data_IF_814731197148
#
_entry.id   IF_814731197148
#
_cell.length_a   1.000
_cell.length_b   1.000
_cell.length_c   1.000
_cell.angle_alpha   90.00
_cell.angle_beta   90.00
_cell.angle_gamma   90.00
#
_symmetry.space_group_name_H-M   'P 1'
#
loop_
_entity.id
_entity.type
_entity.pdbx_description
1 polymer ?
#
# COMPACT_ATOMS: atom_id res chain seq x y z
N UNK A 1 18.44 0.78 28.79
CA UNK A 1 18.52 0.82 28.24
C UNK A 1 18.07 1.01 27.35
N UNK A 2 18.23 1.00 27.87
CA UNK A 2 17.68 1.14 27.11
C UNK A 2 16.61 1.15 26.43
N UNK A 3 16.64 1.64 27.22
CA UNK A 3 15.72 1.60 26.41
C UNK A 3 15.23 2.02 25.95
N UNK A 4 15.39 2.14 26.41
CA UNK A 4 14.82 1.57 25.82
C UNK A 4 14.13 2.23 25.64
N UNK A 5 14.54 2.33 25.46
CA UNK A 5 13.53 2.28 25.29
C UNK A 5 13.29 2.76 25.24
N UNK A 6 13.36 2.46 25.38
CA UNK A 6 12.72 2.33 25.00
C UNK A 6 11.70 2.28 24.89
N UNK A 7 11.84 2.66 25.17
CA UNK A 7 11.34 2.52 24.51
C UNK A 7 10.37 3.28 24.55
N UNK A 8 10.83 3.28 24.71
CA UNK A 8 10.04 3.48 24.54
C UNK A 8 9.41 3.80 24.12
N UNK A 9 9.69 3.49 24.06
CA UNK A 9 8.35 3.50 23.29
C UNK A 9 7.42 3.84 23.20
N UNK A 10 7.64 3.71 23.89
CA UNK A 10 7.19 3.49 23.88
C UNK A 10 5.82 3.95 23.55
N UNK A 11 5.68 3.88 23.65
CA UNK A 11 4.99 3.89 23.97
C UNK A 11 4.02 4.04 23.23
N UNK A 12 4.20 4.28 23.96
CA UNK A 12 3.43 4.51 23.88
C UNK A 12 2.09 4.52 23.42
N UNK A 13 2.47 4.77 23.74
CA UNK A 13 1.74 5.09 23.84
C UNK A 13 0.73 4.86 23.46
N UNK A 14 0.66 5.36 23.52
CA UNK A 14 -0.34 5.01 23.45
C UNK A 14 -1.32 5.27 23.40
N UNK A 15 -1.05 6.02 23.45
CA UNK A 15 -1.89 5.61 23.48
C UNK A 15 -2.98 5.95 23.59
N UNK A 16 -2.53 6.45 24.02
CA UNK A 16 -3.57 6.06 23.61
C UNK A 16 -4.14 6.13 22.81
N UNK A 17 -4.63 7.75 22.53
CA UNK A 17 -4.67 7.85 21.10
C UNK A 17 -4.79 6.46 20.09
N UNK A 18 -4.61 5.72 20.11
CA UNK A 18 -4.15 4.43 19.39
C UNK A 18 -4.77 4.89 17.89
N UNK A 19 -4.34 5.83 17.69
CA UNK A 19 -4.57 6.44 16.34
C UNK A 19 -3.33 5.81 15.06
N UNK A 20 -4.16 4.79 14.78
CA UNK A 20 -2.80 4.06 13.93
C UNK A 20 -2.62 5.34 12.68
N UNK A 21 -1.20 5.16 12.68
CA UNK A 21 -0.57 6.59 11.68
C UNK A 21 -0.25 5.93 10.33
N UNK A 22 -0.90 6.15 9.37
CA UNK A 22 -0.88 5.84 8.38
C UNK A 22 0.29 5.31 7.66
N UNK A 23 0.27 4.47 6.47
CA UNK A 23 1.70 3.98 5.99
C UNK A 23 2.40 5.06 5.18
N UNK A 24 3.19 5.45 5.46
CA UNK A 24 3.98 6.45 4.08
C UNK A 24 5.31 5.69 3.08
N UNK A 25 5.17 5.11 1.80
CA UNK A 25 6.18 5.04 1.01
C UNK A 25 6.33 6.09 0.36
N UNK A 26 7.21 6.91 1.13
CA UNK A 26 7.76 8.29 0.37
C UNK A 26 9.36 7.75 -0.09
N UNK A 27 9.45 7.00 1.19
CA UNK A 27 10.99 6.40 0.77
C UNK A 27 11.35 5.23 -0.10
N UNK A 28 10.46 4.93 -1.17
CA UNK A 28 10.23 3.88 -1.87
C UNK A 28 10.46 2.44 -0.88
N UNK A 29 10.54 1.13 -2.02
CA UNK A 29 10.28 0.01 -1.81
C UNK A 29 11.31 -0.81 -1.91
N UNK A 30 12.10 -1.57 -1.40
CA UNK A 30 13.20 -2.69 -2.38
C UNK A 30 12.62 -3.19 -3.58
N UNK A 31 13.06 -2.64 -4.59
CA UNK A 31 12.98 -3.36 -5.60
C UNK A 31 12.19 -2.37 -6.40
N UNK A 32 11.17 -1.34 -6.21
CA UNK A 32 10.37 -0.41 -6.87
C UNK A 32 10.85 1.43 -6.21
N UNK A 33 11.23 1.60 -7.50
CA UNK A 33 11.34 2.61 -7.48
C UNK A 33 10.07 3.56 -7.63
N UNK A 34 10.04 4.40 -6.38
CA UNK A 34 8.98 5.88 -6.02
C UNK A 34 9.09 6.82 -7.42
N UNK A 35 7.68 7.39 -8.18
CA UNK A 35 8.23 8.38 -9.92
C UNK A 35 7.72 9.21 -9.15
N UNK A 36 6.23 9.04 -8.27
CA UNK A 36 5.65 10.43 -7.64
C UNK A 36 4.66 9.83 -6.61
N UNK A 37 3.96 11.06 -5.83
CA UNK A 37 2.94 10.77 -4.87
C UNK A 37 1.99 11.83 -5.27
N UNK A 38 0.92 11.32 -5.20
CA UNK A 38 -0.08 11.97 -5.41
C UNK A 38 -0.90 11.73 -3.99
N UNK A 39 -1.56 13.35 -3.64
CA UNK A 39 -2.55 13.57 -2.63
C UNK A 39 -4.03 14.28 -3.10
N UNK A 40 -5.12 13.49 -2.56
CA UNK A 40 -6.11 13.76 -3.22
C UNK A 40 -7.14 13.58 -2.25
N UNK A 41 -7.67 14.62 -1.49
CA UNK A 41 -8.48 14.58 -0.55
C UNK A 41 -8.34 13.86 0.83
N UNK A 42 -9.10 12.26 1.10
CA UNK A 42 -8.77 11.30 2.00
C UNK A 42 -7.74 10.25 1.56
N UNK A 43 -6.89 10.52 0.24
CA UNK A 43 -5.75 9.08 -0.16
C UNK A 43 -4.66 9.72 -0.55
N UNK A 44 -3.49 9.18 -0.19
CA UNK A 44 -2.53 9.38 -1.02
C UNK A 44 -2.08 8.37 -1.63
N UNK A 45 -1.32 8.16 -2.82
CA UNK A 45 -1.47 7.44 -3.64
C UNK A 45 0.04 7.56 -4.85
N UNK A 46 1.07 6.34 -4.11
CA UNK A 46 2.26 6.41 -4.24
C UNK A 46 2.16 5.47 -5.47
N UNK A 47 3.20 6.13 -6.51
CA UNK A 47 3.18 5.71 -7.99
C UNK A 47 4.76 5.22 -8.22
N UNK A 48 4.82 3.55 -8.61
CA UNK A 48 6.01 3.06 -8.49
C UNK A 48 6.51 2.35 -10.04
N UNK A 49 7.53 2.78 -9.90
CA UNK A 49 8.19 1.78 -11.08
C UNK A 49 8.98 0.15 -10.93
N UNK A 50 8.69 -0.61 -11.31
CA UNK A 50 9.41 -2.40 -10.87
C UNK A 50 9.35 -3.16 -11.99
N UNK A 51 10.56 -3.57 -11.84
CA UNK A 51 10.43 -4.97 -12.52
C UNK A 51 10.14 -6.39 -11.82
N UNK A 52 9.45 -5.89 -10.88
CA UNK A 52 8.92 -6.93 -9.97
C UNK A 52 7.40 -7.52 -9.95
N UNK A 53 7.36 -8.89 -10.41
CA UNK A 53 5.68 -9.45 -10.31
C UNK A 53 5.19 -8.80 -9.52
N UNK A 54 3.80 -9.27 -9.55
CA UNK A 54 2.58 -8.34 -9.07
C UNK A 54 3.10 -9.63 -7.66
N UNK A 55 3.21 -10.68 -7.92
CA UNK A 55 3.53 -11.46 -6.40
C UNK A 55 4.75 -11.01 -5.82
N UNK A 56 6.10 -10.50 -6.05
CA UNK A 56 6.88 -10.39 -5.67
C UNK A 56 6.99 -8.81 -4.83
N UNK A 57 6.56 -8.09 -5.71
CA UNK A 57 5.79 -6.87 -5.40
C UNK A 57 4.80 -6.63 -3.79
N UNK A 58 4.21 -7.00 -4.30
CA UNK A 58 3.20 -7.40 -3.20
C UNK A 58 3.09 -8.36 -1.77
N UNK A 59 4.81 -8.99 -1.66
CA UNK A 59 5.43 -9.63 -0.85
C UNK A 59 6.21 -8.50 0.01
N UNK A 60 6.97 -8.10 -0.84
CA UNK A 60 7.57 -6.74 -0.31
C UNK A 60 6.47 -5.45 0.43
N UNK A 61 6.01 -5.19 -0.33
CA UNK A 61 4.83 -4.52 0.17
C UNK A 61 4.33 -4.90 1.91
N UNK A 62 3.79 -5.99 2.03
CA UNK A 62 3.10 -6.73 2.93
C UNK A 62 4.50 -7.21 4.18
N UNK A 63 5.60 -7.11 4.01
CA UNK A 63 6.32 -7.19 4.59
C UNK A 63 6.87 -5.92 5.38
N UNK A 64 6.63 -4.97 4.35
CA UNK A 64 7.09 -3.26 4.69
C UNK A 64 5.56 -3.08 5.69
N UNK A 65 4.52 -3.38 5.51
CA UNK A 65 3.46 -3.15 6.17
C UNK A 65 3.27 -3.76 7.87
N UNK A 66 3.87 -5.24 7.40
CA UNK A 66 4.02 -5.61 8.91
C UNK A 66 2.52 -7.20 9.32
N UNK A 67 2.32 -8.10 9.87
CA UNK A 67 2.27 -9.17 10.16
C UNK A 67 0.08 -8.39 10.19
N UNK A 68 0.04 -7.54 10.99
CA UNK A 68 -1.13 -7.26 11.36
C UNK A 68 -2.02 -6.29 10.54
N UNK A 69 -1.46 -6.65 9.02
CA UNK A 69 -2.08 -5.85 7.58
C UNK A 69 -2.74 -6.80 6.88
N UNK A 70 -3.94 -7.53 7.08
CA UNK A 70 -4.18 -8.52 5.76
C UNK A 70 -4.84 -8.30 4.73
N UNK A 71 -4.49 -8.90 3.56
CA UNK A 71 -5.66 -8.88 2.86
C UNK A 71 -7.02 -9.16 2.89
N UNK A 72 -7.91 -8.48 2.59
CA UNK A 72 -9.58 -8.33 2.36
C UNK A 72 -9.98 -8.79 1.32
N UNK A 73 -11.21 -9.37 1.26
CA UNK A 73 -11.97 -9.47 0.10
C UNK A 73 -12.24 -8.35 -0.57
N UNK A 74 -12.32 -8.46 -1.72
CA UNK A 74 -12.33 -7.15 -2.99
C UNK A 74 -13.79 -6.47 -2.55
N UNK A 75 -13.85 -5.34 -2.78
CA UNK A 75 -15.21 -4.87 -3.08
C UNK A 75 -15.60 -4.43 -4.73
N UNK A 76 -16.51 -4.06 -4.70
CA UNK A 76 -16.93 -4.66 -6.47
C UNK A 76 -16.41 -2.82 -7.14
N UNK A 77 -16.65 -2.36 -6.11
CA UNK A 77 -15.96 -0.10 -6.48
C UNK A 77 -14.48 -0.59 -7.00
N UNK A 78 -13.79 -1.58 -5.74
CA UNK A 78 -12.16 -1.38 -6.48
C UNK A 78 -12.08 -2.38 -7.35
N UNK A 79 -12.60 -3.20 -7.76
CA UNK A 79 -12.48 -4.02 -9.16
C UNK A 79 -12.92 -2.96 -9.83
N UNK A 80 -13.92 -2.35 -10.03
CA UNK A 80 -13.90 -1.44 -11.34
C UNK A 80 -13.22 -0.58 -11.65
N UNK A 81 -12.74 -0.03 -10.40
CA UNK A 81 -11.61 1.51 -10.21
C UNK A 81 -10.16 0.54 -11.01
N UNK A 82 -9.77 -0.72 -10.69
CA UNK A 82 -8.76 -1.54 -11.42
C UNK A 82 -8.54 -1.58 -12.24
N UNK A 83 -10.19 -2.23 -13.16
CA UNK A 83 -10.28 -2.62 -14.23
C UNK A 83 -10.00 -1.20 -15.07
N UNK A 84 -10.47 0.31 -15.28
CA UNK A 84 -10.25 1.11 -15.54
C UNK A 84 -9.21 1.29 -15.82
N UNK A 85 -7.81 1.07 -14.22
CA UNK A 85 -6.72 1.88 -14.65
C UNK A 85 -5.95 0.73 -15.40
N UNK A 86 -6.40 -0.87 -15.74
CA UNK A 86 -5.36 -1.64 -16.28
C UNK A 86 -5.83 -1.08 -18.22
N UNK A 87 -7.04 -0.72 -17.92
CA UNK A 87 -7.80 -0.24 -19.52
C UNK A 87 -6.74 0.84 -19.70
N UNK A 88 -6.81 2.01 -19.15
CA UNK A 88 -6.32 3.15 -19.64
C UNK A 88 -4.86 2.89 -19.74
N UNK A 89 -4.06 2.32 -18.87
CA UNK A 89 -2.62 1.83 -18.53
C UNK A 89 -2.08 0.95 -20.35
N UNK A 90 -3.16 0.20 -21.05
CA UNK A 90 -3.53 -1.15 -21.99
C UNK A 90 -2.40 -2.30 -21.37
N UNK A 91 -2.69 -2.32 -19.81
CA UNK A 91 -1.92 -3.15 -19.35
C UNK A 91 -3.22 -4.10 -18.65
N UNK A 92 -2.62 -5.63 -17.99
CA UNK A 92 -2.81 -6.51 -17.28
C UNK A 92 -2.94 -5.95 -16.04
N UNK A 93 -4.11 -6.31 -14.80
CA UNK A 93 -3.94 -6.11 -13.97
C UNK A 93 -3.95 -6.97 -12.57
N UNK A 94 -3.42 -6.60 -11.23
CA UNK A 94 -3.50 -7.41 -10.13
C UNK A 94 -4.01 -6.49 -8.97
N UNK A 95 -4.69 -6.85 -8.47
CA UNK A 95 -5.82 -5.55 -7.23
C UNK A 95 -5.28 -6.66 -5.91
N UNK A 96 -5.12 -5.80 -4.73
CA UNK A 96 -4.95 -6.30 -3.82
C UNK A 96 -5.38 -5.55 -2.29
N UNK A 97 -6.62 -5.38 -1.66
CA UNK A 97 -6.66 -4.46 -0.93
C UNK A 97 -6.01 -4.98 0.57
N UNK A 98 -5.58 -3.97 1.81
CA UNK A 98 -4.93 -4.54 2.66
C UNK A 98 -5.99 -3.79 3.84
N UNK A 99 -6.36 -4.12 5.02
CA UNK A 99 -6.62 -4.13 6.40
C UNK A 99 -5.95 -3.78 7.25
N UNK A 100 -6.13 -2.82 8.17
CA UNK A 100 -5.39 -3.35 9.85
C UNK A 100 -6.63 -3.81 10.91
N UNK A 101 -7.00 -4.59 11.50
CA UNK A 101 -8.15 -5.02 12.23
C UNK A 101 -8.46 -3.97 13.48
N UNK A 102 -7.16 -2.89 14.02
CA UNK A 102 -6.91 -2.45 14.62
C UNK A 102 -8.04 -0.59 14.38
N UNK A 103 -7.71 -0.69 13.00
CA UNK A 103 -8.30 0.45 11.80
C UNK A 103 -9.28 -0.09 11.15
N UNK A 104 -10.10 0.04 10.60
CA UNK A 104 -10.54 -0.05 9.48
C UNK A 104 -11.50 1.25 8.67
N UNK A 105 -10.90 2.48 9.47
CA UNK A 105 -10.75 3.61 8.32
C UNK A 105 -9.51 3.45 7.33
N UNK A 106 -9.21 2.73 7.37
CA UNK A 106 -7.50 2.61 6.96
C UNK A 106 -7.36 1.49 5.93
N UNK A 107 -7.22 1.89 4.56
CA UNK A 107 -7.69 1.03 3.10
C UNK A 107 -5.73 1.06 2.61
N UNK A 108 -5.70 -0.09 2.39
CA UNK A 108 -4.28 0.04 1.38
C UNK A 108 -4.49 -0.35 0.04
N UNK A 109 -4.93 0.00 -0.94
CA UNK A 109 -5.49 -0.50 -2.70
C UNK A 109 -3.75 -0.43 -2.98
N UNK A 110 -3.65 -2.04 -4.06
CA UNK A 110 -2.79 -1.67 -4.75
C UNK A 110 -2.93 -1.96 -5.90
N UNK A 111 -2.81 -1.69 -6.78
CA UNK A 111 -2.63 -2.18 -8.32
C UNK A 111 -1.22 -2.45 -9.14
N UNK A 112 -0.95 -3.44 -9.36
CA UNK A 112 -0.38 -4.24 -10.16
C UNK A 112 -0.20 -4.38 -11.76
N UNK A 113 0.21 -2.69 -12.53
CA UNK A 113 -0.05 -2.62 -14.08
C UNK A 113 0.85 -3.51 -14.77
N UNK A 114 0.90 -4.68 -15.25
CA UNK A 114 1.58 -5.61 -15.62
C UNK A 114 2.31 -5.12 -17.01
N UNK A 115 3.38 -4.87 -17.30
CA UNK A 115 3.69 -4.31 -18.85
C UNK A 115 4.01 -5.37 -19.67
N UNK A 116 3.17 -4.89 -21.11
CA UNK A 116 3.47 -6.48 -22.18
C UNK A 116 4.68 -6.57 -21.90
N UNK A 117 5.95 -5.44 -22.32
CA UNK A 117 7.22 -6.37 -22.03
C UNK A 117 7.70 -7.23 -21.03
N UNK A 118 7.00 -7.13 -19.85
CA UNK A 118 7.32 -8.22 -19.10
C UNK A 118 8.69 -7.53 -18.48
N UNK A 119 9.01 -6.44 -18.38
CA UNK A 119 10.39 -5.88 -17.51
C UNK A 119 9.96 -4.54 -16.68
N UNK A 120 9.24 -3.91 -17.46
CA UNK A 120 8.71 -2.28 -16.73
C UNK A 120 7.44 -2.72 -16.05
N UNK A 121 6.97 -2.51 -15.09
CA UNK A 121 5.91 -2.75 -14.51
C UNK A 121 5.72 -1.92 -13.36
N UNK A 122 4.18 -1.34 -13.31
CA UNK A 122 4.40 0.21 -12.29
C UNK A 122 3.16 -0.55 -11.65
N UNK A 123 3.29 0.07 -10.23
CA UNK A 123 2.47 -0.62 -9.06
C UNK A 123 2.07 0.91 -8.48
N UNK A 124 0.77 0.78 -8.48
CA UNK A 124 0.28 2.03 -7.76
C UNK A 124 -0.76 1.92 -6.26
N UNK A 125 0.12 2.43 -5.26
CA UNK A 125 -0.29 1.87 -3.85
C UNK A 125 -0.95 3.14 -2.90
N UNK A 126 -2.10 3.23 -3.22
CA UNK A 126 -3.21 4.08 -2.32
C UNK A 126 -3.59 4.18 -1.25
N UNK A 127 -2.97 4.66 -0.28
CA UNK A 127 -3.03 4.40 1.25
C UNK A 127 -4.64 5.51 1.63
N UNK A 128 -6.10 4.77 1.95
CA UNK A 128 -6.67 5.31 1.60
C UNK A 128 -7.79 5.55 2.92
N UNK A 129 -7.80 6.55 3.56
CA UNK A 129 -8.35 6.90 4.79
C UNK A 129 -10.15 7.59 4.99
N UNK A 130 -10.65 6.54 5.88
CA UNK A 130 -12.32 7.02 6.04
C UNK A 130 -12.85 5.73 5.66
N UNK A 131 -14.08 5.81 5.81
CA UNK A 131 -15.31 5.18 5.82
C UNK A 131 -15.14 3.92 4.67
#
# INVERSE_FOLDING_TARGET
MKMGLLVLFSLTLYGVGNDLVAPDFSEGLQGAKLEKKDERGDQVVFHFKTGLSSKKFSAILKKNLGPAWRAQKLKQEDMIFAARRGRSAGAGVNLTVYQHPADKGIRIRVIHLKSKSGTNHRAEVAVIKGD
#
